data_IF_020519540288
#
_entry.id   IF_020519540288
#
_cell.length_a   1.000
_cell.length_b   1.000
_cell.length_c   1.000
_cell.angle_alpha   90.00
_cell.angle_beta   90.00
_cell.angle_gamma   90.00
#
_symmetry.space_group_name_H-M   'P 1'
#
loop_
_entity.id
_entity.type
_entity.pdbx_description
1 polymer ?
#
# COMPACT_ATOMS: atom_id res chain seq x y z
N UNK A 1 -2.27 -7.95 -5.73
CA UNK A 1 -1.60 -7.18 -4.31
C UNK A 1 -0.57 -7.50 -4.42
N UNK A 2 0.84 -6.80 -4.57
CA UNK A 2 2.11 -7.51 -4.24
C UNK A 2 1.94 -8.39 -2.53
N UNK A 3 2.97 -9.28 -2.75
CA UNK A 3 2.77 -10.20 -1.69
C UNK A 3 3.36 -9.05 -0.53
N UNK A 4 2.55 -9.02 0.89
CA UNK A 4 3.58 -8.44 1.55
C UNK A 4 4.73 -8.92 2.36
N UNK A 5 5.83 -9.28 2.06
CA UNK A 5 7.08 -9.45 2.94
C UNK A 5 7.40 -9.12 3.83
N UNK A 6 7.41 -9.72 5.20
CA UNK A 6 7.57 -9.63 6.28
C UNK A 6 8.46 -8.45 7.07
N UNK A 7 8.68 -7.69 7.60
CA UNK A 7 9.84 -6.87 7.59
C UNK A 7 10.93 -7.57 8.20
N UNK A 8 10.89 -8.78 9.24
CA UNK A 8 11.91 -9.09 9.07
C UNK A 8 12.31 -10.54 8.34
N UNK A 9 11.95 -10.63 6.89
CA UNK A 9 12.45 -11.28 6.01
C UNK A 9 12.81 -10.40 4.86
N UNK A 10 12.40 -9.19 4.97
CA UNK A 10 13.32 -7.75 4.03
C UNK A 10 14.49 -8.01 4.38
N UNK A 11 14.80 -7.77 5.89
CA UNK A 11 16.09 -7.42 6.72
C UNK A 11 16.89 -8.68 6.54
N UNK A 12 16.59 -10.07 6.84
CA UNK A 12 17.14 -11.10 6.47
C UNK A 12 17.22 -11.01 5.09
N UNK A 13 17.03 -10.76 4.15
CA UNK A 13 17.28 -10.74 2.78
C UNK A 13 18.16 -9.60 1.92
N UNK A 14 18.46 -8.55 2.79
CA UNK A 14 19.26 -7.55 3.16
C UNK A 14 20.56 -7.53 3.68
N UNK A 15 20.12 -8.59 4.99
CA UNK A 15 21.89 -9.11 5.56
C UNK A 15 22.18 -9.90 4.55
N UNK A 16 21.34 -11.22 3.89
CA UNK A 16 22.20 -11.87 3.11
C UNK A 16 22.91 -11.32 1.86
N UNK A 17 21.99 -10.61 0.92
CA UNK A 17 22.76 -9.79 0.04
C UNK A 17 23.76 -9.14 -0.11
N UNK A 18 23.75 -8.29 1.33
CA UNK A 18 25.20 -7.69 1.64
C UNK A 18 25.90 -8.77 2.38
N UNK A 19 25.68 -9.37 2.75
CA UNK A 19 27.04 -10.60 3.29
C UNK A 19 27.37 -11.34 1.75
N UNK A 20 26.38 -11.36 0.59
CA UNK A 20 26.85 -12.18 -0.28
C UNK A 20 27.76 -11.61 -0.97
N UNK A 21 27.43 -10.25 -1.37
CA UNK A 21 28.18 -9.43 -2.08
C UNK A 21 29.92 -8.88 -1.59
N UNK A 22 29.59 -9.01 -0.08
CA UNK A 22 31.08 -8.91 0.37
C UNK A 22 31.48 -10.32 0.14
N UNK A 23 31.07 -11.19 -0.08
CA UNK A 23 31.84 -12.55 0.04
C UNK A 23 32.15 -12.62 -1.26
N UNK A 24 31.64 -12.05 -2.44
CA UNK A 24 31.79 -11.80 -3.84
C UNK A 24 33.59 -10.93 -4.39
N UNK A 25 32.99 -9.47 -3.73
CA UNK A 25 34.27 -8.87 -3.66
C UNK A 25 35.52 -9.71 -3.39
N UNK A 26 35.67 -10.74 -2.07
CA UNK A 26 36.64 -11.29 -1.75
C UNK A 26 37.68 -12.28 -2.34
N UNK A 27 36.25 -13.03 -3.57
CA UNK A 27 36.14 -13.55 -4.35
C UNK A 27 37.06 -13.26 -5.58
N UNK A 28 37.26 -11.93 -6.01
CA UNK A 28 37.29 -11.00 -6.95
C UNK A 28 38.93 -10.73 -6.69
N UNK A 29 39.01 -10.27 -5.22
CA UNK A 29 40.40 -10.02 -5.65
C UNK A 29 41.11 -11.25 -5.18
N UNK A 30 40.68 -11.86 -4.23
CA UNK A 30 41.84 -13.21 -4.28
C UNK A 30 42.10 -13.96 -5.75
N UNK A 31 41.13 -13.82 -6.80
CA UNK A 31 41.93 -14.04 -8.21
C UNK A 31 42.29 -13.16 -8.56
N UNK A 32 42.01 -11.49 -8.84
CA UNK A 32 43.17 -10.48 -9.88
C UNK A 32 44.08 -9.78 -8.91
N UNK A 33 44.60 -10.45 -7.74
CA UNK A 33 45.33 -9.76 -6.97
C UNK A 33 46.07 -10.87 -5.51
N UNK A 34 46.45 -11.61 -6.21
CA UNK A 34 46.81 -12.59 -4.99
C UNK A 34 47.48 -12.70 -4.02
N UNK A 35 48.43 -11.61 -4.25
CA UNK A 35 49.85 -10.61 -3.68
C UNK A 35 49.37 -10.01 -2.16
N UNK A 36 48.16 -9.73 -2.34
CA UNK A 36 47.44 -8.95 -1.42
C UNK A 36 46.56 -9.23 -0.26
N UNK A 37 47.72 -9.44 1.15
CA UNK A 37 46.40 -9.91 1.99
C UNK A 37 44.53 -9.54 2.41
N UNK A 38 43.87 -10.74 2.16
CA UNK A 38 42.65 -10.07 1.82
C UNK A 38 41.85 -9.59 3.62
N UNK A 39 42.85 -9.93 4.74
CA UNK A 39 42.52 -9.04 5.89
C UNK A 39 43.70 -7.87 5.88
N UNK A 40 43.42 -6.89 5.09
CA UNK A 40 44.00 -5.25 5.26
C UNK A 40 43.42 -4.42 5.79
N UNK A 41 43.53 -3.18 6.29
CA UNK A 41 43.35 -2.47 6.70
C UNK A 41 42.30 -1.50 5.63
N UNK A 42 42.17 -1.82 4.15
CA UNK A 42 41.52 -1.43 3.27
C UNK A 42 40.25 -1.95 2.88
N UNK A 43 40.33 -3.44 3.06
CA UNK A 43 39.03 -4.35 2.78
C UNK A 43 38.10 -4.31 4.20
N UNK A 44 39.13 -3.82 5.56
CA UNK A 44 37.81 -3.58 6.88
C UNK A 44 37.57 -2.65 6.55
N UNK A 45 37.77 -1.47 6.28
CA UNK A 45 37.59 0.14 6.13
C UNK A 45 36.08 -0.11 5.22
N UNK A 46 36.56 -0.63 3.98
CA UNK A 46 35.61 -0.67 2.81
C UNK A 46 34.01 -1.20 3.48
N UNK A 47 34.28 -2.63 3.76
CA UNK A 47 33.17 -3.16 4.25
C UNK A 47 32.20 -2.85 5.52
N UNK A 48 33.18 -2.17 6.63
CA UNK A 48 32.44 -1.37 7.19
C UNK A 48 31.42 -0.19 6.68
N UNK A 49 32.28 1.08 6.02
CA UNK A 49 31.56 2.10 5.68
C UNK A 49 30.24 1.67 4.30
N UNK A 50 30.27 0.24 3.73
CA UNK A 50 28.91 -0.29 2.91
C UNK A 50 28.27 -0.93 3.82
N UNK A 51 28.64 -1.47 4.78
CA UNK A 51 27.51 -1.58 5.97
C UNK A 51 26.68 -0.55 6.59
N UNK A 52 27.80 0.10 7.04
CA UNK A 52 26.62 1.43 7.77
C UNK A 52 26.04 2.21 6.71
N UNK A 53 26.76 2.49 5.64
CA UNK A 53 25.47 3.34 4.49
C UNK A 53 24.54 2.79 4.23
N UNK A 54 24.60 0.72 3.34
CA UNK A 54 23.61 0.78 3.27
C UNK A 54 22.56 0.44 4.56
N UNK A 55 23.03 -0.39 5.51
CA UNK A 55 21.84 -0.50 6.49
C UNK A 55 20.76 0.95 6.87
N UNK A 56 22.20 2.34 6.97
CA UNK A 56 21.49 3.54 7.24
C UNK A 56 20.46 4.03 6.29
N UNK A 57 20.77 3.96 4.91
CA UNK A 57 19.92 4.08 3.87
C UNK A 57 18.53 3.35 3.93
N UNK A 58 18.81 1.57 3.90
CA UNK A 58 17.48 1.23 4.59
C UNK A 58 16.82 1.11 4.85
N UNK A 59 17.17 1.50 6.45
CA UNK A 59 16.47 2.34 7.48
C UNK A 59 15.56 3.63 7.28
N UNK A 60 16.17 4.24 6.57
CA UNK A 60 15.82 5.91 5.88
C UNK A 60 14.68 5.53 4.98
N UNK A 61 14.98 4.35 4.40
CA UNK A 61 13.87 4.00 2.77
C UNK A 61 12.27 3.55 4.05
N UNK A 62 12.95 2.38 4.45
CA UNK A 62 11.42 2.26 5.49
C UNK A 62 10.43 3.26 6.03
N UNK A 63 11.55 3.93 6.85
CA UNK A 63 11.17 5.23 7.45
C UNK A 63 10.55 6.02 5.82
N UNK A 64 10.85 6.06 4.99
CA UNK A 64 9.95 7.29 3.98
C UNK A 64 8.87 5.98 3.16
N UNK A 65 8.83 5.00 3.35
CA UNK A 65 8.06 4.22 2.68
C UNK A 65 6.14 4.37 3.77
N UNK A 66 7.11 4.08 4.73
CA UNK A 66 6.37 4.37 5.82
C UNK A 66 5.00 5.44 6.33
N UNK A 67 6.06 6.62 6.18
CA UNK A 67 4.99 7.83 5.57
C UNK A 67 4.46 8.26 4.40
N UNK A 68 4.96 7.60 3.24
CA UNK A 68 3.85 7.27 2.28
C UNK A 68 2.82 6.58 2.06
N UNK A 69 2.72 5.43 2.88
CA UNK A 69 1.69 4.71 2.98
C UNK A 69 0.65 4.98 4.40
N UNK A 70 1.15 6.21 5.32
CA UNK A 70 0.28 6.91 6.35
C UNK A 70 -0.62 7.89 5.33
N UNK A 71 0.23 9.09 4.72
CA UNK A 71 -0.23 9.96 3.73
C UNK A 71 -1.18 9.28 2.13
N UNK A 72 -1.64 7.93 2.55
CA UNK A 72 -1.87 7.39 1.00
C UNK A 72 -3.60 7.35 1.76
N UNK A 73 -3.08 6.38 3.09
CA UNK A 73 -4.30 6.20 3.81
C UNK A 73 -5.19 7.21 4.50
N UNK A 74 -4.38 8.75 5.11
CA UNK A 74 -5.08 9.45 4.99
C UNK A 74 -6.10 10.09 3.74
N UNK A 75 -5.85 10.00 2.33
CA UNK A 75 -6.46 10.01 0.98
C UNK A 75 -7.47 9.55 0.81
N UNK A 76 -7.18 8.65 1.63
CA UNK A 76 -8.06 7.20 1.60
C UNK A 76 -9.43 7.45 1.89
N UNK A 77 -9.17 8.04 3.62
CA UNK A 77 -10.27 8.38 4.28
C UNK A 77 -10.55 9.57 3.90
N UNK A 78 -10.06 9.78 3.59
CA UNK A 78 -11.01 11.80 2.95
C UNK A 78 -11.70 11.48 1.94
N UNK A 79 -11.45 10.23 0.85
CA UNK A 79 -11.80 10.38 -0.35
C UNK A 79 -12.78 9.15 0.22
N UNK A 80 -13.03 9.10 1.28
CA UNK A 80 -14.54 7.65 1.81
C UNK A 80 -15.59 8.96 2.14
N UNK A 81 -15.21 9.81 2.26
CA UNK A 81 -15.96 11.12 2.78
C UNK A 81 -16.78 11.90 1.54
N UNK A 82 -17.89 11.19 0.97
CA UNK A 82 -18.69 11.73 -0.02
C UNK A 82 -19.37 12.65 0.13
N UNK A 83 -19.22 13.83 0.15
CA UNK A 83 -20.06 15.17 0.27
C UNK A 83 -21.20 14.98 -0.08
N UNK A 84 -22.54 14.96 0.71
CA UNK A 84 -23.96 14.62 -0.05
C UNK A 84 -24.90 15.77 0.61
N UNK A 85 -25.67 16.06 -0.78
CA UNK A 85 -26.08 17.43 -1.01
C UNK A 85 -27.33 16.95 0.58
N UNK A 86 -27.88 17.86 2.11
CA UNK A 86 -28.52 17.58 2.50
C UNK A 86 -29.86 17.25 2.45
N UNK A 87 -30.52 18.34 1.47
CA UNK A 87 -31.85 18.18 1.04
C UNK A 87 -32.42 16.73 0.11
N UNK A 88 -31.32 16.61 -0.86
CA UNK A 88 -31.61 15.59 -2.35
C UNK A 88 -30.72 14.56 -2.34
N UNK A 89 -29.56 14.36 -1.01
CA UNK A 89 -28.82 13.07 -1.41
C UNK A 89 -28.36 12.54 -2.57
N UNK A 90 -27.67 14.13 -2.98
CA UNK A 90 -27.13 13.53 -4.53
C UNK A 90 -25.37 13.97 -3.77
N UNK A 91 -24.63 12.80 -4.39
CA UNK A 91 -23.34 13.31 -4.15
C UNK A 91 -22.71 14.43 -4.74
N UNK A 92 -21.68 15.19 -4.11
CA UNK A 92 -20.87 15.97 -5.13
C UNK A 92 -19.86 15.46 -5.72
N UNK A 93 -19.30 15.34 -7.02
CA UNK A 93 -17.82 15.51 -7.37
C UNK A 93 -17.13 16.35 -7.51
N UNK A 94 -15.56 15.76 -7.69
CA UNK A 94 -14.67 17.12 -7.75
C UNK A 94 -15.08 18.11 -8.83
N UNK A 95 -15.72 17.75 -10.06
CA UNK A 95 -15.94 18.47 -10.92
C UNK A 95 -17.44 19.55 -10.57
N UNK A 96 -17.46 19.48 -9.18
CA UNK A 96 -18.60 20.20 -8.52
C UNK A 96 -19.98 19.60 -9.49
N UNK A 97 -20.31 18.82 -9.84
CA UNK A 97 -21.23 18.15 -10.07
C UNK A 97 -21.75 17.25 -9.48
N UNK A 98 -23.35 17.23 -9.42
CA UNK A 98 -24.23 16.51 -8.59
C UNK A 98 -25.34 15.19 -9.03
N UNK A 99 -24.20 14.14 -8.27
CA UNK A 99 -25.25 12.81 -9.58
C UNK A 99 -25.74 12.18 -7.97
N UNK A 100 -26.61 11.16 -8.58
CA UNK A 100 -27.80 10.10 -7.66
C UNK A 100 -26.63 9.09 -7.53
N UNK A 101 -27.01 8.81 -5.83
CA UNK A 101 -25.95 7.72 -5.43
C UNK A 101 -25.40 6.63 -6.17
N UNK A 102 -26.71 6.25 -6.48
CA UNK A 102 -27.25 5.16 -7.50
C UNK A 102 -25.99 4.95 -8.82
N UNK A 103 -26.06 5.87 -9.47
CA UNK A 103 -24.90 6.18 -10.35
C UNK A 103 -23.72 6.09 -10.13
N UNK A 104 -23.29 7.19 -8.93
CA UNK A 104 -22.13 7.27 -8.50
C UNK A 104 -21.43 5.86 -8.08
N UNK A 105 -21.93 5.39 -7.40
CA UNK A 105 -21.25 3.81 -6.37
C UNK A 105 -21.34 2.80 -7.83
N UNK A 106 -22.42 2.32 -8.86
CA UNK A 106 -22.44 2.17 -10.07
C UNK A 106 -20.90 2.14 -10.91
N UNK A 107 -20.92 3.54 -10.97
CA UNK A 107 -19.68 3.76 -11.88
C UNK A 107 -18.08 3.50 -10.99
N UNK A 108 -18.18 3.49 -9.88
CA UNK A 108 -17.01 3.52 -8.81
C UNK A 108 -16.72 2.09 -8.05
N UNK A 109 -17.91 0.86 -8.91
CA UNK A 109 -17.75 -0.54 -8.00
C UNK A 109 -18.69 -0.82 -9.21
N UNK A 110 -18.11 -2.47 -8.80
CA UNK A 110 -18.92 -3.43 -9.29
C UNK A 110 -20.19 -4.19 -9.58
N UNK A 111 -20.89 -3.08 -8.26
CA UNK A 111 -22.45 -3.18 -7.75
C UNK A 111 -23.27 -3.25 -8.57
N UNK A 112 -24.00 -3.82 -8.95
CA UNK A 112 -25.70 -3.93 -9.23
C UNK A 112 -26.80 -3.77 -8.48
N UNK A 113 -27.44 -2.45 -8.74
CA UNK A 113 -28.40 -2.35 -8.34
C UNK A 113 -29.50 -2.85 -8.80
N UNK A 114 -30.87 -3.64 -8.36
CA UNK A 114 -31.99 -3.79 -8.68
C UNK A 114 -33.11 -3.43 -7.79
N UNK A 115 -34.28 -3.17 -8.69
CA UNK A 115 -35.24 -2.63 -7.66
C UNK A 115 -36.00 -3.44 -7.08
N UNK A 116 -36.17 -2.83 -5.48
CA UNK A 116 -37.11 -4.11 -4.18
C UNK A 116 -37.70 -3.14 -3.57
N UNK A 117 -39.02 -3.26 -3.20
CA UNK A 117 -39.67 -2.59 -1.99
C UNK A 117 -39.48 -3.31 -0.66
N UNK A 118 -39.04 -2.53 0.35
CA UNK A 118 -39.06 -3.04 1.77
C UNK A 118 -40.69 -2.88 1.96
N UNK A 119 -40.60 -3.65 2.99
CA UNK A 119 -42.15 -4.40 3.67
C UNK A 119 -42.71 -2.80 4.23
N UNK A 120 -42.21 -1.91 4.60
CA UNK A 120 -42.90 -0.71 5.31
C UNK A 120 -43.52 0.17 4.17
N UNK A 121 -42.86 0.42 2.95
CA UNK A 121 -42.87 1.16 2.30
C UNK A 121 -44.12 0.04 0.87
N UNK A 122 -44.05 -1.26 1.28
CA UNK A 122 -45.03 -1.91 0.31
C UNK A 122 -46.52 -1.99 1.26
N UNK A 123 -46.19 -1.66 2.74
CA UNK A 123 -47.84 -1.99 3.72
C UNK A 123 -48.15 -0.36 3.39
N UNK A 124 -47.27 0.74 3.45
CA UNK A 124 -47.43 2.22 3.10
C UNK A 124 -48.71 2.30 1.78
N UNK A 125 -48.11 1.85 0.90
CA UNK A 125 -48.57 1.84 -0.75
C UNK A 125 -49.40 1.02 -0.68
N UNK A 126 -49.55 -0.43 -0.26
CA UNK A 126 -50.33 -1.09 -0.32
C UNK A 126 -51.50 -1.84 0.55
N UNK A 127 -51.37 -1.39 2.15
CA UNK A 127 -51.96 -1.75 2.95
C UNK A 127 -52.06 -3.00 3.50
N UNK A 128 -53.04 -4.25 3.88
CA UNK A 128 -52.72 -5.36 4.29
C UNK A 128 -52.97 -6.18 2.90
N UNK A 129 -52.72 -5.72 2.03
CA UNK A 129 -52.87 -6.58 0.59
C UNK A 129 -51.65 -6.97 -0.04
N UNK A 130 -50.62 -6.91 1.52
CA UNK A 130 -49.30 -7.32 0.93
C UNK A 130 -49.12 -8.47 1.58
N UNK A 131 -49.23 -9.36 2.10
CA UNK A 131 -49.63 -11.06 1.98
C UNK A 131 -48.72 -12.00 1.18
N UNK A 132 -47.54 -12.11 1.45
CA UNK A 132 -46.67 -13.09 0.76
C UNK A 132 -46.75 -14.23 0.39
N UNK A 133 -46.83 -14.04 -0.71
CA UNK A 133 -46.47 -15.10 -2.30
C UNK A 133 -44.69 -15.28 -2.12
#
# INVERSE_FOLDING_TARGET
MPPRISPLLRFILVLGFTSLMFNLDAIVDYIHHPEIPYFDAEHMTTGGVIALITGGLLVLLEIYIRRLERALDDVKTLEGMLPICSSCKKIRTQDDQWHVIEKYIKERTDATFTHGMCPECAKRMYGQTFERT
#
